data_IF_968378187024
#
_entry.id   IF_968378187024
#
_cell.length_a   1.000
_cell.length_b   1.000
_cell.length_c   1.000
_cell.angle_alpha   90.00
_cell.angle_beta   90.00
_cell.angle_gamma   90.00
#
_symmetry.space_group_name_H-M   'P 1'
#
loop_
_entity.id
_entity.type
_entity.pdbx_description
1 polymer ?
#
# COMPACT_ATOMS: atom_id res chain seq x y z
N UNK A 1 -11.85 4.12 6.86
CA UNK A 1 -11.29 5.59 6.52
C UNK A 1 -11.63 6.38 5.38
N UNK A 2 -11.63 7.46 5.16
CA UNK A 2 -12.24 8.33 4.01
C UNK A 2 -11.34 7.65 2.82
N UNK A 3 -10.17 7.48 2.58
CA UNK A 3 -9.42 6.55 1.83
C UNK A 3 -10.54 5.82 0.53
N UNK A 4 -11.50 5.13 1.38
CA UNK A 4 -12.30 4.22 0.78
C UNK A 4 -13.28 4.64 0.26
N UNK A 5 -13.32 6.30 0.33
CA UNK A 5 -14.50 6.76 0.00
C UNK A 5 -14.03 7.54 -1.47
N UNK A 6 -12.53 7.88 -1.68
CA UNK A 6 -12.74 8.62 -2.90
C UNK A 6 -11.64 7.40 -3.90
N UNK A 7 -11.31 6.38 -3.36
CA UNK A 7 -10.48 5.25 -4.06
C UNK A 7 -11.62 3.98 -3.73
N UNK A 8 -11.90 3.47 -4.65
CA UNK A 8 -12.42 1.73 -4.71
C UNK A 8 -12.07 1.27 -4.53
N UNK A 9 -10.89 0.77 -4.65
CA UNK A 9 -9.79 -0.21 -4.81
C UNK A 9 -8.23 0.22 -4.20
N UNK A 10 -8.18 0.55 -2.84
CA UNK A 10 -7.19 1.65 -2.72
C UNK A 10 -5.80 0.80 -2.15
N UNK A 11 -6.46 -0.86 -1.83
CA UNK A 11 -4.84 -1.71 -2.41
C UNK A 11 -4.39 -2.00 -3.87
N UNK A 12 -5.22 -2.15 -4.12
CA UNK A 12 -5.07 -2.74 -5.73
C UNK A 12 -4.50 -1.13 -6.66
N UNK A 13 -5.21 -0.46 -5.98
CA UNK A 13 -4.24 0.85 -6.79
C UNK A 13 -2.91 1.15 -5.72
N UNK A 14 -2.89 0.68 -5.02
CA UNK A 14 -1.50 0.85 -4.27
C UNK A 14 -0.33 -0.21 -4.59
N UNK A 15 -0.64 -1.21 -5.17
CA UNK A 15 0.27 -1.96 -5.74
C UNK A 15 0.66 -2.08 -7.07
N UNK A 16 -0.60 -1.38 -7.81
CA UNK A 16 -0.51 -0.92 -9.47
C UNK A 16 0.81 0.04 -9.28
N UNK A 17 0.48 1.10 -8.60
CA UNK A 17 1.66 2.08 -8.19
C UNK A 17 2.90 1.85 -7.70
N UNK A 18 3.29 1.03 -7.19
CA UNK A 18 4.08 -0.09 -6.63
C UNK A 18 4.88 -0.88 -7.79
N UNK A 19 3.87 -1.44 -8.30
CA UNK A 19 4.94 -2.36 -9.30
C UNK A 19 5.40 -1.41 -10.32
N UNK A 20 4.70 -0.47 -10.80
CA UNK A 20 5.14 0.82 -11.83
C UNK A 20 6.31 1.27 -11.51
N UNK A 21 6.32 1.75 -9.97
CA UNK A 21 7.70 2.48 -9.65
C UNK A 21 8.79 0.88 -9.62
N UNK A 22 8.67 0.30 -9.50
CA UNK A 22 9.59 -0.83 -9.48
C UNK A 22 10.49 -1.42 -10.15
N UNK A 23 9.01 -1.18 -11.64
CA UNK A 23 9.69 -1.67 -12.88
C UNK A 23 10.28 -0.33 -13.43
N UNK A 24 9.87 0.60 -13.08
CA UNK A 24 11.15 2.03 -13.55
C UNK A 24 12.45 1.98 -12.57
N UNK A 25 12.32 1.44 -11.63
CA UNK A 25 13.64 1.67 -10.68
C UNK A 25 14.72 0.80 -11.08
N UNK A 26 14.31 -0.53 -11.32
CA UNK A 26 14.83 -1.75 -11.49
C UNK A 26 14.27 -2.55 -12.86
N UNK A 27 15.39 -2.92 -13.94
CA UNK A 27 15.24 -3.01 -15.42
C UNK A 27 15.61 -4.56 -15.56
N UNK A 28 15.77 -5.29 -14.58
CA UNK A 28 15.95 -7.08 -14.54
C UNK A 28 15.34 -8.01 -14.92
N UNK A 29 15.12 -9.09 -15.41
CA UNK A 29 14.08 -10.03 -15.66
C UNK A 29 13.52 -10.34 -14.56
N UNK A 30 14.07 -10.48 -13.87
CA UNK A 30 13.49 -11.10 -12.29
C UNK A 30 12.09 -9.88 -11.67
N UNK A 31 12.53 -8.32 -11.80
CA UNK A 31 11.60 -7.34 -11.17
C UNK A 31 10.24 -7.49 -12.72
N UNK A 32 11.10 -7.77 -13.75
CA UNK A 32 9.79 -7.96 -14.84
C UNK A 32 8.21 -8.85 -14.25
N UNK A 33 9.28 -9.68 -13.95
CA UNK A 33 8.20 -11.30 -13.89
C UNK A 33 7.12 -11.02 -12.57
N UNK A 34 7.81 -10.42 -11.59
CA UNK A 34 7.49 -10.37 -10.40
C UNK A 34 6.39 -9.03 -10.45
N UNK A 35 7.08 -8.00 -10.23
CA UNK A 35 6.25 -6.64 -10.75
C UNK A 35 5.06 -6.41 -11.59
N UNK A 36 5.61 -7.21 -12.94
CA UNK A 36 4.56 -7.14 -13.88
C UNK A 36 3.45 -7.80 -13.64
N UNK A 37 3.31 -9.66 -13.08
CA UNK A 37 2.90 -10.31 -12.96
C UNK A 37 1.90 -9.41 -11.62
N UNK A 38 2.26 -8.84 -10.71
CA UNK A 38 1.59 -8.35 -9.87
C UNK A 38 0.85 -7.17 -9.96
N UNK A 39 1.26 -6.25 -11.04
CA UNK A 39 0.07 -5.29 -11.70
C UNK A 39 -0.32 -5.68 -12.41
N UNK A 40 -0.40 -6.77 -13.36
CA UNK A 40 -1.58 -7.17 -14.27
C UNK A 40 -2.60 -7.86 -13.39
N UNK A 41 -1.90 -8.53 -12.20
CA UNK A 41 -3.03 -9.34 -11.12
C UNK A 41 -4.24 -8.46 -10.33
N UNK A 42 -3.53 -7.08 -10.16
CA UNK A 42 -3.82 -6.21 -9.49
C UNK A 42 -5.42 -5.29 -10.28
N UNK A 43 -5.00 -5.24 -11.90
CA UNK A 43 -5.50 -4.63 -13.06
C UNK A 43 -6.78 -5.87 -13.12
N UNK A 44 -6.62 -6.88 -13.17
CA UNK A 44 -7.74 -8.13 -13.57
C UNK A 44 -8.44 -8.10 -12.27
N UNK A 45 -8.01 -7.96 -10.54
CA UNK A 45 -8.70 -8.27 -9.65
C UNK A 45 -9.83 -7.44 -9.41
N UNK A 46 -9.33 -6.31 -10.00
CA UNK A 46 -9.93 -4.55 -10.28
C UNK A 46 -11.59 -4.99 -11.07
N UNK A 47 -11.10 -5.28 -12.40
CA UNK A 47 -12.11 -5.63 -13.42
C UNK A 47 -12.94 -6.89 -12.68
N UNK A 48 -12.33 -7.85 -12.08
CA UNK A 48 -13.37 -9.02 -12.24
C UNK A 48 -14.28 -8.85 -10.42
N UNK A 49 -13.52 -7.82 -9.93
CA UNK A 49 -14.46 -6.98 -8.69
C UNK A 49 -15.55 -6.37 -8.80
N UNK A 50 -15.37 -5.48 -9.51
CA UNK A 50 -16.00 -4.69 -10.48
C UNK A 50 -17.11 -5.47 -11.39
N UNK A 51 -17.05 -6.34 -11.88
CA UNK A 51 -18.14 -7.06 -12.65
C UNK A 51 -18.71 -7.97 -11.86
N UNK A 52 -18.64 -8.37 -10.62
CA UNK A 52 -18.94 -9.45 -9.62
C UNK A 52 -19.79 -8.64 -8.46
N UNK A 53 -19.51 -7.63 -7.89
CA UNK A 53 -20.15 -6.09 -7.06
C UNK A 53 -20.68 -5.33 -7.51
N UNK A 54 -20.90 -4.95 -8.77
CA UNK A 54 -21.53 -4.23 -9.57
C UNK A 54 -21.65 -2.81 -9.43
N UNK A 55 -22.60 -1.84 -8.98
CA UNK A 55 -22.29 -0.70 -8.74
C UNK A 55 -21.30 -0.14 -7.35
N UNK A 56 -20.93 0.94 -7.08
CA UNK A 56 -19.82 1.03 -6.43
C UNK A 56 -20.91 2.14 -4.91
N UNK A 57 -21.79 2.15 -4.14
CA UNK A 57 -22.05 2.47 -3.29
C UNK A 57 -20.67 3.27 -2.16
N UNK A 58 -20.71 4.85 -2.50
CA UNK A 58 -19.54 5.61 -1.50
C UNK A 58 -19.59 5.18 -0.28
N UNK A 59 -18.77 4.74 0.38
CA UNK A 59 -18.82 4.51 2.06
C UNK A 59 -19.72 6.04 2.67
N UNK A 60 -20.00 6.17 3.72
CA UNK A 60 -20.38 7.21 4.58
C UNK A 60 -18.73 7.65 5.34
N UNK A 61 -19.04 9.35 5.26
CA UNK A 61 -17.83 10.11 5.83
C UNK A 61 -17.39 9.47 7.24
N UNK A 62 -16.13 8.84 7.65
CA UNK A 62 -16.12 8.58 9.00
C UNK A 62 -15.22 9.77 9.41
N UNK A 63 -15.71 9.64 10.53
CA UNK A 63 -14.92 10.86 11.51
C UNK A 63 -13.46 11.02 11.68
N UNK A 64 -13.01 12.37 11.91
CA UNK A 64 -11.80 12.80 12.29
C UNK A 64 -10.92 11.49 13.04
N UNK A 65 -11.27 10.95 14.29
CA UNK A 65 -11.01 9.62 14.72
C UNK A 65 -10.28 8.79 14.19
N UNK A 66 -11.31 8.45 13.24
CA UNK A 66 -10.80 7.34 12.37
C UNK A 66 -9.64 7.59 11.60
N UNK A 67 -9.10 9.14 11.22
CA UNK A 67 -7.53 9.03 10.45
C UNK A 67 -6.60 9.40 11.58
N UNK A 68 -6.63 10.31 12.66
CA UNK A 68 -5.88 10.45 13.72
C UNK A 68 -5.38 8.82 14.44
N UNK A 69 -6.14 8.37 15.05
CA UNK A 69 -5.88 7.24 15.40
C UNK A 69 -4.57 6.68 14.96
N UNK A 70 -4.69 6.03 13.62
CA UNK A 70 -4.20 5.16 12.81
C UNK A 70 -2.85 6.25 12.39
N UNK A 71 -2.97 7.36 11.99
CA UNK A 71 -1.80 8.32 11.93
C UNK A 71 -0.60 8.28 13.05
N UNK A 72 -1.40 8.54 14.64
CA UNK A 72 -0.47 8.26 15.66
C UNK A 72 0.02 7.13 15.92
N UNK A 73 -0.92 5.71 15.37
CA UNK A 73 -0.36 4.50 15.50
C UNK A 73 1.06 4.27 14.66
N UNK A 74 0.36 4.90 13.28
CA UNK A 74 1.58 4.23 12.47
C UNK A 74 3.14 5.37 12.44
N UNK A 75 3.10 6.62 13.14
CA UNK A 75 4.03 7.10 13.42
C UNK A 75 4.80 6.63 14.74
N UNK A 76 4.23 6.23 15.67
CA UNK A 76 4.37 5.02 17.15
C UNK A 76 5.15 4.02 16.59
N UNK A 77 4.85 3.25 15.68
CA UNK A 77 5.33 2.14 14.96
C UNK A 77 6.43 2.54 14.12
N UNK A 78 6.49 3.04 13.41
CA UNK A 78 7.80 3.72 12.95
C UNK A 78 8.82 4.39 13.71
N UNK A 79 8.34 4.76 14.64
CA UNK A 79 9.34 5.36 15.54
C UNK A 79 9.92 4.17 16.49
N UNK A 80 9.67 2.95 17.11
CA UNK A 80 9.90 2.29 17.51
C UNK A 80 10.42 1.34 16.23
N UNK A 81 10.06 0.92 15.52
CA UNK A 81 10.95 0.25 14.23
C UNK A 81 12.18 0.81 13.87
N UNK A 82 12.53 2.59 14.06
CA UNK A 82 13.78 2.73 13.44
C UNK A 82 15.00 2.59 14.46
N UNK A 83 14.14 2.81 15.92
CA UNK A 83 14.86 2.98 17.27
C UNK A 83 15.96 1.08 17.30
N UNK A 84 14.94 0.32 17.13
CA UNK A 84 15.48 -0.93 16.99
C UNK A 84 15.52 -1.16 15.63
N UNK A 85 15.96 -0.73 14.91
CA UNK A 85 15.81 -1.40 13.56
C UNK A 85 17.67 -1.91 13.20
N UNK A 86 18.78 -1.59 14.20
CA UNK A 86 19.87 -2.38 14.33
C UNK A 86 19.18 -3.47 14.87
N UNK A 87 18.61 -4.11 15.70
CA UNK A 87 18.30 -5.60 16.02
C UNK A 87 17.60 -6.40 15.45
N UNK A 88 16.71 -5.64 14.71
CA UNK A 88 15.78 -6.18 13.42
C UNK A 88 16.20 -6.76 12.56
N UNK A 89 17.54 -5.53 11.90
CA UNK A 89 17.54 -5.79 11.05
C UNK A 89 19.53 -5.47 10.46
N UNK A 90 19.92 -5.78 11.73
CA UNK A 90 21.46 -6.19 11.68
C UNK A 90 22.42 -4.97 11.35
N UNK A 91 21.94 -3.67 10.86
CA UNK A 91 22.29 -2.66 10.16
C UNK A 91 21.75 -1.63 11.13
N UNK A 92 22.80 -0.40 11.45
CA UNK A 92 22.25 0.92 12.66
C UNK A 92 21.99 1.77 11.30
N UNK A 93 20.39 2.56 11.68
CA UNK A 93 19.90 3.31 10.76
C UNK A 93 20.30 4.86 11.08
N UNK A 94 20.74 5.31 12.88
CA UNK A 94 21.39 6.33 13.37
C UNK A 94 22.33 5.77 14.23
N UNK A 95 23.53 6.04 13.51
CA UNK A 95 24.84 5.72 14.19
C UNK A 95 24.89 7.05 15.01
N UNK A 96 25.22 6.60 16.74
CA UNK A 96 25.42 7.48 17.58
C UNK A 96 26.64 7.72 17.78
#
# INVERSE_FOLDING_TARGET
>A
SDIKRWLRHPQMLAVIVWSIAHLLSNGEDRSLLLFGGLGLWAVLEILFINRRDGDWLRPAPTGWMRVLIPLIVGVVVYAVVVYFHAYLAGVALITA
#
